data_IF_178000732635
#
_entry.id   IF_178000732635
#
_cell.length_a   1.000
_cell.length_b   1.000
_cell.length_c   1.000
_cell.angle_alpha   90.00
_cell.angle_beta   90.00
_cell.angle_gamma   90.00
#
_symmetry.space_group_name_H-M   'P 1'
#
loop_
_entity.id
_entity.type
_entity.pdbx_description
1 polymer ?
#
# COMPACT_ATOMS: atom_id res chain seq x y z
N UNK A 1 14.97 -1.21 11.95
CA UNK A 1 13.84 -0.45 12.01
C UNK A 1 12.27 -1.01 12.64
N UNK A 2 11.77 -0.08 13.20
CA UNK A 2 10.96 -0.06 13.69
C UNK A 2 9.66 0.38 12.88
N UNK A 3 8.49 -0.76 13.22
CA UNK A 3 7.28 -0.58 12.13
C UNK A 3 6.34 -0.96 12.95
N UNK A 4 5.02 -0.20 12.87
CA UNK A 4 3.99 -0.11 13.68
C UNK A 4 2.93 -1.38 12.91
N UNK A 5 2.79 -2.10 14.25
CA UNK A 5 1.57 -3.58 14.43
C UNK A 5 0.47 -3.03 13.74
N UNK A 6 -0.05 -1.76 14.55
CA UNK A 6 -1.28 -1.54 14.15
C UNK A 6 -1.86 -0.25 13.87
N UNK A 7 -0.73 -0.18 12.73
CA UNK A 7 -1.65 1.11 11.87
C UNK A 7 -1.89 0.12 10.61
N UNK A 8 -2.70 0.31 9.67
CA UNK A 8 -3.01 -0.19 8.27
C UNK A 8 -3.25 0.81 7.38
N UNK A 9 -2.83 0.52 6.12
CA UNK A 9 -2.70 1.10 5.10
C UNK A 9 -2.94 0.38 3.60
N UNK A 10 -3.24 1.11 2.84
CA UNK A 10 -3.28 0.56 1.46
C UNK A 10 -2.62 1.07 0.02
N UNK A 11 -1.34 1.43 -0.05
CA UNK A 11 -0.77 1.63 -1.10
C UNK A 11 -0.50 0.89 -2.24
N UNK A 12 -0.52 1.89 -3.36
CA UNK A 12 -0.09 1.68 -4.94
C UNK A 12 1.26 1.53 -4.94
N UNK A 13 1.55 0.34 -5.43
CA UNK A 13 3.15 0.80 -6.36
C UNK A 13 3.26 2.09 -7.58
N UNK A 14 4.11 2.53 -7.92
CA UNK A 14 4.37 3.24 -8.54
C UNK A 14 3.95 3.05 -10.20
N UNK A 15 3.69 1.61 -10.34
CA UNK A 15 3.27 1.20 -11.46
C UNK A 15 2.26 1.07 -11.84
N UNK A 16 1.43 0.79 -10.90
CA UNK A 16 -0.01 0.35 -10.95
C UNK A 16 -0.63 1.91 -10.77
N UNK A 17 0.02 2.79 -10.03
CA UNK A 17 -0.66 3.97 -9.83
C UNK A 17 -0.33 4.66 -11.22
N UNK A 18 0.22 4.79 -11.88
CA UNK A 18 0.78 5.26 -13.03
C UNK A 18 -0.04 5.00 -14.32
N UNK A 19 -0.74 3.19 -14.33
CA UNK A 19 -1.21 2.69 -14.66
C UNK A 19 -3.04 3.13 -14.90
N UNK A 20 -2.84 4.08 -13.67
CA UNK A 20 -4.38 3.97 -13.31
C UNK A 20 -4.87 5.46 -13.44
N UNK A 21 -3.69 6.58 -13.14
CA UNK A 21 -3.60 7.68 -13.82
C UNK A 21 -3.22 8.06 -15.13
N UNK A 22 -2.58 7.26 -15.97
CA UNK A 22 -3.22 6.75 -17.60
C UNK A 22 -4.62 6.61 -18.08
N UNK A 23 -5.33 5.82 -16.84
CA UNK A 23 -6.85 5.18 -17.11
C UNK A 23 -8.03 6.55 -16.79
N UNK A 24 -7.62 7.21 -16.04
CA UNK A 24 -8.03 8.56 -15.30
C UNK A 24 -8.25 9.63 -16.52
N UNK A 25 -6.60 9.94 -17.48
CA UNK A 25 -6.65 10.87 -18.18
C UNK A 25 -7.46 10.97 -19.71
N UNK A 26 -7.71 9.17 -19.90
CA UNK A 26 -8.50 9.04 -20.69
C UNK A 26 -9.83 8.60 -20.75
N UNK A 27 -10.34 8.07 -19.70
CA UNK A 27 -11.88 8.12 -19.50
C UNK A 27 -12.35 9.53 -18.71
N UNK A 28 -11.97 10.33 -18.50
CA UNK A 28 -11.85 11.98 -17.74
C UNK A 28 -12.82 11.75 -17.20
N UNK A 29 -13.07 10.91 -16.05
CA UNK A 29 -14.50 10.86 -15.12
C UNK A 29 -14.79 11.95 -14.31
N UNK A 30 -15.34 12.64 -13.26
CA UNK A 30 -15.74 13.43 -13.09
C UNK A 30 -15.93 13.58 -11.12
N UNK A 31 -15.45 14.22 -10.45
CA UNK A 31 -15.87 13.82 -9.19
C UNK A 31 -14.33 13.63 -8.63
N UNK A 32 -14.89 13.20 -7.20
CA UNK A 32 -13.24 13.00 -6.11
C UNK A 32 -13.22 11.70 -5.75
N UNK A 33 -12.44 10.82 -6.29
CA UNK A 33 -11.85 9.10 -6.10
C UNK A 33 -11.05 8.68 -4.93
N UNK A 34 -11.20 8.05 -4.22
CA UNK A 34 -10.12 7.18 -3.41
C UNK A 34 -9.15 5.83 -4.43
N UNK A 35 -7.96 6.43 -4.40
CA UNK A 35 -7.14 5.38 -4.77
C UNK A 35 -5.95 5.11 -4.19
N UNK A 36 -6.48 3.20 -3.95
CA UNK A 36 -5.27 2.33 -3.16
C UNK A 36 -5.38 0.88 -3.98
N UNK A 37 -4.78 0.24 -3.17
CA UNK A 37 -4.76 -1.35 -3.45
C UNK A 37 -5.54 -1.73 -2.22
N UNK A 38 -6.47 -2.78 -2.70
CA UNK A 38 -7.67 -4.14 -2.09
C UNK A 38 -7.06 -4.21 -0.67
N UNK A 39 -7.80 -4.67 0.24
CA UNK A 39 -7.59 -5.21 1.50
C UNK A 39 -6.54 -4.47 2.28
N UNK A 40 -5.38 -3.95 2.11
CA UNK A 40 -4.19 -3.17 2.76
C UNK A 40 -4.06 -4.49 3.55
N UNK A 41 -3.52 -3.54 4.92
CA UNK A 41 -2.22 -4.62 5.56
C UNK A 41 -1.91 -3.61 6.42
N UNK A 42 -1.24 -3.82 8.03
CA UNK A 42 -0.37 -3.61 8.61
C UNK A 42 0.75 -3.11 8.04
N UNK A 43 1.32 -1.89 8.53
CA UNK A 43 2.85 -1.51 8.10
C UNK A 43 3.99 -2.58 8.35
N UNK A 44 3.80 -3.44 9.73
CA UNK A 44 4.30 -4.58 9.79
C UNK A 44 4.38 -5.50 9.08
N UNK A 45 2.94 -6.09 8.96
CA UNK A 45 2.66 -7.03 7.89
C UNK A 45 3.01 -6.65 6.35
N UNK A 46 3.45 -5.28 5.96
CA UNK A 46 3.67 -5.07 4.53
C UNK A 46 5.17 -5.30 4.88
N UNK A 47 5.99 -5.06 5.91
CA UNK A 47 7.16 -5.04 6.14
C UNK A 47 7.85 -6.16 6.17
N UNK A 48 7.31 -6.92 6.42
CA UNK A 48 7.44 -8.88 6.73
C UNK A 48 7.45 -9.52 5.48
N UNK A 49 6.57 -9.08 4.71
CA UNK A 49 6.09 -9.83 3.48
C UNK A 49 7.11 -9.51 2.20
N UNK A 50 7.48 -7.88 2.23
CA UNK A 50 8.32 -7.35 1.27
C UNK A 50 9.83 -7.80 1.60
N UNK A 51 9.97 -7.83 2.78
CA UNK A 51 10.94 -8.45 3.73
C UNK A 51 11.29 -10.14 2.49
N UNK A 52 10.74 -10.94 2.73
CA UNK A 52 10.29 -12.16 2.61
C UNK A 52 10.31 -12.03 1.11
N UNK A 53 9.81 -11.32 0.44
CA UNK A 53 9.57 -11.23 -1.22
C UNK A 53 10.74 -11.39 -1.69
N UNK A 54 11.74 -10.24 -1.14
CA UNK A 54 13.29 -10.12 -1.79
C UNK A 54 14.01 -10.91 -0.70
N UNK A 55 13.85 -11.98 -0.23
CA UNK A 55 14.78 -12.51 0.53
C UNK A 55 15.82 -11.91 1.44
N UNK A 56 15.16 -10.69 2.25
CA UNK A 56 16.00 -10.03 2.86
C UNK A 56 15.61 -10.87 4.37
N UNK A 57 16.91 -10.44 5.39
CA UNK A 57 16.39 -11.02 6.80
C UNK A 57 15.41 -10.13 7.75
N UNK A 58 14.64 -10.71 8.17
CA UNK A 58 13.66 -9.97 8.68
C UNK A 58 13.88 -9.72 10.50
N UNK A 59 14.93 -9.73 10.78
CA UNK A 59 15.52 -10.26 12.40
C UNK A 59 15.64 -8.70 12.61
N UNK A 60 16.07 -7.78 11.83
CA UNK A 60 15.82 -6.46 11.83
C UNK A 60 14.70 -5.40 11.81
N UNK A 61 13.83 -6.13 11.63
CA UNK A 61 12.20 -5.61 11.72
C UNK A 61 12.05 -6.00 13.08
N UNK A 62 11.42 -4.68 13.91
CA UNK A 62 11.15 -4.68 15.34
C UNK A 62 9.50 -4.05 15.06
N UNK A 63 9.03 -4.83 15.64
CA UNK A 63 7.23 -3.92 15.78
C UNK A 63 6.98 -2.95 17.08
N UNK A 64 6.08 -2.05 16.55
CA UNK A 64 5.66 -1.19 17.94
C UNK A 64 4.55 -1.07 17.73
N UNK A 65 3.58 -0.75 18.68
CA UNK A 65 2.35 0.05 18.74
C UNK A 65 2.62 1.31 18.46
N UNK A 66 1.57 1.78 17.07
CA UNK A 66 1.71 3.79 16.85
C UNK A 66 1.75 4.48 18.07
N UNK A 67 1.21 3.97 19.32
CA UNK A 67 0.50 4.58 20.82
C UNK A 67 2.04 4.42 21.76
N UNK A 68 2.94 4.19 21.41
CA UNK A 68 4.24 4.03 21.94
C UNK A 68 5.21 4.77 21.25
N UNK A 69 4.54 5.47 20.29
CA UNK A 69 5.88 6.04 19.57
C UNK A 69 5.40 7.75 19.50
N UNK A 70 6.27 8.30 20.40
CA UNK A 70 5.83 9.77 20.92
C UNK A 70 6.00 10.86 20.20
N UNK A 71 7.43 10.75 19.55
CA UNK A 71 7.60 11.73 18.30
C UNK A 71 6.28 12.23 17.80
N UNK A 72 5.50 11.58 17.60
CA UNK A 72 4.10 12.65 16.81
C UNK A 72 3.66 13.42 17.61
N UNK A 73 3.41 14.91 17.31
CA UNK A 73 2.58 15.82 18.00
C UNK A 73 1.58 15.70 17.48
N UNK A 74 1.06 15.25 16.86
CA UNK A 74 -0.64 15.04 15.80
C UNK A 74 -1.02 13.68 15.92
N UNK A 75 -2.33 13.35 16.48
CA UNK A 75 -3.24 12.37 16.39
C UNK A 75 -2.48 11.63 15.05
N UNK A 76 -2.36 9.91 14.90
CA UNK A 76 -2.06 9.71 13.92
C UNK A 76 -3.12 8.59 13.69
N UNK A 77 -4.34 8.62 12.92
CA UNK A 77 -5.08 7.17 12.38
C UNK A 77 -4.40 5.87 12.45
N UNK A 78 -5.04 4.55 13.21
CA UNK A 78 -4.37 3.45 12.81
C UNK A 78 -5.13 2.83 11.44
N UNK A 79 -6.12 2.81 11.07
CA UNK A 79 -7.30 2.44 9.96
C UNK A 79 -6.89 3.83 9.34
N UNK A 80 -5.75 3.50 7.56
CA UNK A 80 -5.99 4.54 6.52
C UNK A 80 -5.99 3.87 5.29
N UNK A 81 -6.39 2.29 5.56
CA UNK A 81 -7.00 2.07 4.43
C UNK A 81 -8.30 2.70 3.72
N UNK A 82 -8.22 2.78 2.15
CA UNK A 82 -9.57 3.60 1.56
C UNK A 82 -10.00 2.28 0.48
N UNK A 83 -11.47 2.90 0.60
CA UNK A 83 -12.69 2.14 0.29
C UNK A 83 -12.95 2.81 -1.49
N UNK A 84 -12.38 1.94 -2.44
CA UNK A 84 -12.08 2.01 -3.80
C UNK A 84 -12.91 1.86 -4.92
N UNK A 85 -14.23 1.32 -4.36
CA UNK A 85 -15.20 1.14 -5.09
C UNK A 85 -15.59 1.96 -6.23
N UNK A 86 -16.19 3.04 -5.66
CA UNK A 86 -16.18 4.12 -6.67
C UNK A 86 -15.09 3.84 -8.15
N UNK A 87 -14.09 4.44 -7.50
CA UNK A 87 -13.02 4.19 -8.57
C UNK A 87 -13.18 2.99 -9.49
N UNK A 88 -13.29 1.73 -9.20
CA UNK A 88 -13.46 0.62 -9.84
C UNK A 88 -14.44 0.33 -10.71
N UNK A 89 -15.89 0.79 -10.45
CA UNK A 89 -17.04 0.68 -10.69
C UNK A 89 -16.90 1.52 -11.87
N UNK A 90 -16.18 2.64 -11.79
CA UNK A 90 -16.64 4.35 -12.39
C UNK A 90 -15.62 3.85 -13.73
N UNK A 91 -14.32 3.36 -13.47
CA UNK A 91 -13.20 3.59 -14.87
C UNK A 91 -13.63 1.69 -15.11
N UNK A 92 -14.52 0.90 -14.48
CA UNK A 92 -14.00 -0.81 -14.92
C UNK A 92 -13.26 -1.53 -15.09
N UNK A 93 -12.44 -1.06 -14.14
CA UNK A 93 -11.31 -1.81 -13.55
C UNK A 93 -11.47 -2.52 -12.28
N UNK A 94 -10.31 -3.65 -11.89
CA UNK A 94 -10.05 -3.88 -10.80
C UNK A 94 -8.79 -3.49 -9.73
N UNK A 95 -8.73 -3.15 -8.90
CA UNK A 95 -7.59 -2.83 -8.36
C UNK A 95 -6.72 -4.44 -7.83
N UNK A 96 -5.24 -4.40 -7.64
CA UNK A 96 -4.76 -5.44 -7.23
C UNK A 96 -4.55 -5.65 -5.72
N UNK A 97 -4.75 -6.62 -4.90
CA UNK A 97 -4.41 -6.46 -3.20
C UNK A 97 -3.04 -5.66 -3.34
N UNK A 98 -3.27 -5.23 -1.77
CA UNK A 98 -1.53 -5.05 -1.35
C UNK A 98 -0.33 -6.36 -1.72
N UNK A 99 -1.12 -7.47 -1.21
CA UNK A 99 -0.22 -8.79 -1.43
C UNK A 99 0.20 -9.06 -2.59
N UNK A 100 -0.73 -8.90 -3.48
CA UNK A 100 -0.24 -8.38 -5.31
C UNK A 100 0.58 -7.35 -5.22
N UNK A 101 0.33 -6.66 -5.00
CA UNK A 101 1.21 -5.34 -5.40
C UNK A 101 2.93 -5.74 -4.57
N UNK A 102 2.22 -6.04 -3.68
CA UNK A 102 4.51 -6.76 -2.85
C UNK A 102 4.93 -7.66 -3.94
N UNK A 103 4.52 -8.58 -4.38
CA UNK A 103 5.17 -9.17 -5.09
C UNK A 103 5.50 -8.99 -6.44
N UNK A 104 4.46 -8.26 -6.99
CA UNK A 104 4.89 -7.51 -8.16
C UNK A 104 6.31 -6.48 -8.03
N UNK A 105 6.07 -5.47 -7.22
CA UNK A 105 7.29 -4.86 -6.67
C UNK A 105 8.81 -5.97 -6.80
N UNK A 106 8.35 -6.77 -5.61
CA UNK A 106 9.72 -7.58 -5.53
C UNK A 106 10.33 -7.69 -6.70
N UNK A 107 9.63 -8.62 -7.70
CA UNK A 107 9.50 -9.26 -8.64
C UNK A 107 10.19 -8.45 -9.48
N UNK A 108 9.90 -7.21 -9.87
CA UNK A 108 10.70 -5.81 -10.84
C UNK A 108 11.71 -5.72 -10.08
N UNK A 109 11.75 -5.28 -8.37
CA UNK A 109 13.07 -4.92 -7.83
C UNK A 109 14.36 -6.18 -8.54
N UNK A 110 13.73 -7.10 -8.58
CA UNK A 110 14.83 -8.33 -8.74
C UNK A 110 15.45 -8.10 -10.11
N UNK A 111 14.58 -7.66 -10.98
CA UNK A 111 14.71 -8.00 -12.36
C UNK A 111 15.66 -6.93 -13.12
N UNK A 112 16.43 -5.19 -12.03
CA UNK A 112 16.97 -4.55 -11.86
C UNK A 112 16.10 -3.73 -12.13
N UNK A 113 14.78 -3.19 -12.40
CA UNK A 113 14.43 -1.87 -12.64
C UNK A 113 15.72 -0.74 -12.26
#
# INVERSE_FOLDING_TARGET
>A
IRVFRDVLFSPLSVFTLSKMINKVIQSRPTGVFNLGSKQGMSKSDFAFKFAKELNLPSNLITTISVEQFDAFEAYRPKDMRMNCSKFENTLNVELPSLDEEIKYVARRYSEGI
#
